data_IF_550500335053
#
_entry.id   IF_550500335053
#
_cell.length_a   1.000
_cell.length_b   1.000
_cell.length_c   1.000
_cell.angle_alpha   90.00
_cell.angle_beta   90.00
_cell.angle_gamma   90.00
#
_symmetry.space_group_name_H-M   'P 1'
#
loop_
_entity.id
_entity.type
_entity.pdbx_description
1 polymer ?
#
# COMPACT_ATOMS: atom_id res chain seq x y z
N UNK A 1 -16.81 5.71 -13.32
CA UNK A 1 -16.75 4.70 -13.20
C UNK A 1 -16.85 3.49 -14.21
N UNK A 2 -18.07 3.03 -13.63
CA UNK A 2 -18.77 1.99 -14.04
C UNK A 2 -19.08 2.00 -15.62
N UNK A 3 -19.71 3.32 -15.91
CA UNK A 3 -19.65 3.41 -17.46
C UNK A 3 -18.60 3.07 -18.47
N UNK A 4 -17.79 3.53 -17.83
CA UNK A 4 -16.09 3.38 -18.54
C UNK A 4 -15.92 1.83 -18.59
N UNK A 5 -16.26 1.49 -17.33
CA UNK A 5 -15.72 -0.67 -17.40
C UNK A 5 -17.08 -0.98 -19.08
N UNK A 6 -18.13 -0.07 -19.00
CA UNK A 6 -18.92 -0.93 -20.38
C UNK A 6 -18.79 -0.95 -21.40
N UNK A 7 -17.41 0.18 -21.94
CA UNK A 7 -17.02 0.55 -23.02
C UNK A 7 -16.25 -0.60 -23.69
N UNK A 8 -15.48 -1.31 -24.67
CA UNK A 8 -15.33 -2.10 -25.19
C UNK A 8 -13.66 -1.84 -25.17
N UNK A 9 -12.95 -3.04 -25.32
CA UNK A 9 -11.45 -2.94 -25.05
C UNK A 9 -10.79 -1.84 -26.00
N UNK A 10 -11.05 -1.70 -27.69
CA UNK A 10 -10.64 -0.67 -28.43
C UNK A 10 -10.73 0.82 -27.83
N UNK A 11 -12.28 1.34 -27.63
CA UNK A 11 -12.71 1.88 -26.93
C UNK A 11 -11.66 2.56 -25.43
N UNK A 12 -11.70 1.44 -24.84
CA UNK A 12 -10.48 2.35 -23.79
C UNK A 12 -9.39 2.43 -23.81
N UNK A 13 -9.02 1.95 -24.88
CA UNK A 13 -7.22 1.91 -25.21
C UNK A 13 -7.40 3.48 -25.86
N UNK A 14 -8.03 3.70 -26.68
CA UNK A 14 -8.14 5.57 -27.18
C UNK A 14 -8.25 6.58 -25.66
N UNK A 15 -8.53 6.11 -24.79
CA UNK A 15 -8.67 7.00 -23.84
C UNK A 15 -7.18 6.79 -22.58
N UNK A 16 -6.74 5.58 -22.97
CA UNK A 16 -5.75 5.37 -21.93
C UNK A 16 -4.99 5.80 -22.72
N UNK A 17 -4.76 5.71 -24.34
CA UNK A 17 -2.90 6.19 -24.92
C UNK A 17 -3.40 8.05 -24.91
N UNK A 18 -4.28 8.37 -25.18
CA UNK A 18 -5.01 9.87 -24.93
C UNK A 18 -3.86 10.38 -23.43
N UNK A 19 -4.52 10.07 -22.38
CA UNK A 19 -3.78 10.11 -21.33
C UNK A 19 -2.40 9.82 -21.06
N UNK A 20 -1.58 9.10 -21.47
CA UNK A 20 -0.50 8.83 -21.44
C UNK A 20 0.72 9.44 -22.09
N UNK A 21 0.86 10.70 -23.10
CA UNK A 21 1.60 11.85 -23.55
C UNK A 21 1.62 12.76 -22.75
N UNK A 22 0.94 13.14 -22.37
CA UNK A 22 0.69 14.92 -21.36
C UNK A 22 1.81 14.18 -19.93
N UNK A 23 1.77 12.92 -19.66
CA UNK A 23 2.32 12.53 -18.06
C UNK A 23 3.62 12.03 -18.12
N UNK A 24 4.25 11.13 -19.40
CA UNK A 24 5.42 10.99 -19.81
C UNK A 24 4.89 9.01 -19.54
N UNK A 25 3.62 8.89 -19.42
CA UNK A 25 3.40 7.22 -18.79
C UNK A 25 2.91 6.48 -19.85
N UNK A 26 3.91 4.77 -20.02
CA UNK A 26 2.89 4.19 -20.86
C UNK A 26 1.62 4.35 -20.84
N UNK A 27 0.51 3.79 -22.18
CA UNK A 27 -0.67 3.43 -21.56
C UNK A 27 -1.26 2.34 -20.71
N UNK A 28 -0.18 1.35 -20.69
CA UNK A 28 -0.60 0.28 -20.01
C UNK A 28 -0.48 0.89 -18.53
N UNK A 29 0.29 1.53 -17.77
CA UNK A 29 0.27 2.67 -16.37
C UNK A 29 -1.02 2.98 -16.29
N UNK A 30 -1.61 3.41 -17.59
CA UNK A 30 -2.77 4.39 -16.92
C UNK A 30 -3.83 3.31 -17.30
N UNK A 31 -4.04 2.12 -17.87
CA UNK A 31 -5.00 1.43 -17.54
C UNK A 31 -5.04 0.14 -16.56
N UNK A 32 -3.36 0.26 -15.95
CA UNK A 32 -3.77 -0.40 -14.52
C UNK A 32 -3.89 0.64 -13.54
N UNK A 33 -3.58 1.72 -13.45
CA UNK A 33 -4.07 2.78 -12.39
C UNK A 33 -5.70 2.81 -12.30
N UNK A 34 -6.40 2.81 -13.49
CA UNK A 34 -7.91 2.56 -13.94
C UNK A 34 -8.31 1.55 -13.08
N UNK A 35 -7.98 -0.17 -13.67
CA UNK A 35 -8.49 -0.99 -12.66
C UNK A 35 -8.29 -0.71 -10.99
N UNK A 36 -7.42 -0.54 -10.63
CA UNK A 36 -6.92 -0.34 -9.63
C UNK A 36 -7.63 0.75 -8.75
N UNK A 37 -8.12 1.44 -9.18
CA UNK A 37 -9.05 2.93 -8.52
C UNK A 37 -10.30 2.62 -8.66
N UNK A 38 -10.42 1.45 -9.71
CA UNK A 38 -11.71 1.01 -9.94
C UNK A 38 -12.21 -0.41 -8.94
N UNK A 39 -11.31 -0.93 -8.59
CA UNK A 39 -11.69 -2.23 -7.80
C UNK A 39 -11.22 -2.00 -6.61
N UNK A 40 -10.85 -0.66 -5.96
CA UNK A 40 -10.76 -0.32 -4.82
C UNK A 40 -12.34 0.45 -4.47
N UNK A 41 -12.49 0.79 -5.77
CA UNK A 41 -13.97 1.65 -5.51
C UNK A 41 -15.26 0.05 -5.49
N UNK A 42 -15.22 -0.93 -5.76
CA UNK A 42 -15.76 -2.20 -5.54
C UNK A 42 -15.95 -2.36 -4.58
N UNK A 43 -14.54 -2.72 -4.00
CA UNK A 43 -14.41 -3.18 -2.46
C UNK A 43 -14.77 -2.82 -1.48
N UNK A 44 -14.66 -0.94 -1.86
CA UNK A 44 -15.19 -0.37 -0.70
C UNK A 44 -16.79 -0.08 -0.12
N UNK A 45 -17.19 -0.68 -1.40
CA UNK A 45 -18.98 -0.03 -2.15
C UNK A 45 -19.36 -1.44 -1.48
N UNK A 46 -18.91 -2.69 -1.26
CA UNK A 46 -19.41 -4.06 -0.49
C UNK A 46 -20.43 -3.65 0.67
N UNK A 47 -21.85 -3.99 0.45
CA UNK A 47 -21.94 -3.62 1.92
C UNK A 47 -21.58 -4.30 3.22
N UNK A 48 -21.28 -5.41 3.39
CA UNK A 48 -20.79 -6.02 4.39
C UNK A 48 -19.84 -5.58 4.80
N UNK A 49 -18.44 -5.69 4.08
CA UNK A 49 -17.61 -5.00 4.44
C UNK A 49 -17.03 -3.46 4.07
N UNK A 50 -17.26 -2.84 3.29
CA UNK A 50 -16.35 -1.64 3.06
C UNK A 50 -16.59 -0.57 4.15
N UNK A 51 -17.59 -0.65 5.25
CA UNK A 51 -16.97 0.07 6.16
C UNK A 51 -16.31 -0.17 7.23
N UNK A 52 -15.83 -1.46 7.07
CA UNK A 52 -15.02 -2.49 8.17
C UNK A 52 -13.31 -2.23 7.10
N UNK A 53 -13.15 -2.03 6.17
CA UNK A 53 -12.28 -1.81 5.29
C UNK A 53 -11.00 -0.37 5.72
N UNK A 54 -10.30 -0.12 5.54
CA UNK A 54 -8.97 0.76 5.21
C UNK A 54 -8.13 0.19 4.52
N UNK A 55 -8.20 1.68 3.35
CA UNK A 55 -6.79 1.40 2.85
C UNK A 55 -5.84 2.21 3.06
N UNK A 56 -4.45 1.58 2.95
CA UNK A 56 -3.07 2.16 3.58
C UNK A 56 -1.82 1.64 1.99
N UNK A 57 -0.50 2.03 2.87
CA UNK A 57 0.20 1.65 1.90
C UNK A 57 1.01 2.70 1.04
N UNK A 58 1.91 2.13 0.13
CA UNK A 58 2.61 3.17 -0.90
C UNK A 58 0.91 3.32 -1.89
N UNK A 59 0.66 2.96 -2.13
CA UNK A 59 -0.85 2.75 -3.52
C UNK A 59 -1.63 4.51 -2.37
N UNK A 60 -1.94 4.41 -0.85
CA UNK A 60 -2.28 5.23 -0.45
C UNK A 60 -1.94 6.63 -0.65
N UNK A 61 -0.59 6.59 -0.44
CA UNK A 61 0.31 7.76 -0.65
C UNK A 61 0.81 8.23 -2.28
N UNK A 62 0.53 7.30 -3.53
CA UNK A 62 0.53 8.26 -4.60
C UNK A 62 -0.94 8.37 -5.41
N UNK A 63 -1.83 7.94 -4.80
CA UNK A 63 -3.42 8.50 -5.17
C UNK A 63 -4.14 9.18 -4.31
N UNK A 64 -3.72 8.89 -3.27
CA UNK A 64 -4.66 9.97 -2.39
C UNK A 64 -4.25 10.68 -1.70
N UNK A 65 -2.97 10.73 -1.27
CA UNK A 65 -2.13 12.00 -0.71
C UNK A 65 -1.01 12.42 -1.71
N UNK A 66 -0.82 12.07 -2.95
CA UNK A 66 -0.12 12.84 -3.92
C UNK A 66 1.20 13.08 -3.44
N UNK A 67 1.44 12.15 -2.37
CA UNK A 67 3.61 12.59 -1.65
C UNK A 67 4.23 11.49 -2.39
N UNK A 68 3.92 10.71 -3.17
CA UNK A 68 5.22 9.88 -3.86
C UNK A 68 4.89 9.70 -5.37
N UNK A 69 6.09 9.93 -5.75
CA UNK A 69 5.71 10.00 -7.96
C UNK A 69 6.31 8.92 -8.33
N UNK A 70 5.95 8.02 -7.76
CA UNK A 70 6.17 6.53 -8.44
C UNK A 70 5.05 5.84 -8.56
N UNK A 71 4.95 4.92 -9.64
CA UNK A 71 4.01 4.07 -9.71
C UNK A 71 3.88 3.00 -8.52
N UNK A 72 2.86 3.12 -7.72
CA UNK A 72 2.14 1.83 -7.04
C UNK A 72 0.84 1.07 -7.13
N UNK A 73 1.26 -0.38 -7.56
CA UNK A 73 -0.01 -0.87 -8.14
C UNK A 73 -0.87 -2.00 -7.30
N UNK A 74 -0.44 -2.00 -6.28
CA UNK A 74 -0.88 -3.28 -5.02
C UNK A 74 -1.77 -2.37 -4.16
N UNK A 75 -2.44 -2.74 -3.98
CA UNK A 75 -4.07 -2.39 -2.79
C UNK A 75 -3.92 -2.90 -1.48
N UNK A 76 -3.21 -2.22 -0.80
CA UNK A 76 -3.05 -2.48 0.67
C UNK A 76 -4.09 -2.27 1.43
N UNK A 77 -4.94 -3.03 1.90
CA UNK A 77 -6.00 -3.04 2.93
C UNK A 77 -5.95 -3.53 3.74
N UNK A 78 -6.44 -2.98 4.68
CA UNK A 78 -6.81 -3.97 6.66
C UNK A 78 -8.10 -3.74 6.45
N UNK A 79 -8.43 -5.22 7.08
CA UNK A 79 -9.78 -5.46 7.88
C UNK A 79 -10.50 -5.31 9.47
N UNK A 80 -11.38 -4.61 9.47
CA UNK A 80 -11.13 -4.54 10.70
C UNK A 80 -11.02 -5.26 11.69
N UNK A 81 -10.13 -5.52 12.70
CA UNK A 81 -10.24 -6.46 13.70
C UNK A 81 -11.40 -6.86 14.30
N UNK A 82 -12.60 -5.95 14.98
CA UNK A 82 -13.52 -6.01 15.99
C UNK A 82 -15.08 -6.79 14.88
N UNK A 83 -14.30 -5.95 13.60
CA UNK A 83 -15.64 -7.19 12.28
C UNK A 83 -15.18 -8.10 12.39
N UNK A 84 -14.08 -9.00 12.44
CA UNK A 84 -13.71 -10.38 13.02
C UNK A 84 -14.01 -10.93 14.49
N UNK A 85 -14.36 -10.26 15.21
CA UNK A 85 -14.91 -11.04 16.64
C UNK A 85 -13.46 -10.55 17.22
N UNK A 86 -12.50 -9.94 17.07
CA UNK A 86 -11.22 -9.38 17.97
C UNK A 86 -11.50 -7.80 18.40
N UNK A 87 -12.08 -7.78 18.81
CA UNK A 87 -12.76 -6.40 19.37
C UNK A 87 -12.39 -6.42 21.02
N UNK A 88 -12.14 -5.45 21.90
CA UNK A 88 -12.80 -4.86 23.04
C UNK A 88 -11.63 -6.24 23.69
N UNK A 89 -12.39 -7.29 24.53
CA UNK A 89 -11.42 -8.14 25.36
C UNK A 89 -11.06 -8.88 24.73
N UNK A 90 -11.39 -9.32 23.36
CA UNK A 90 -10.44 -10.25 22.58
C UNK A 90 -9.95 -9.77 21.96
N UNK A 91 -9.07 -8.66 21.88
CA UNK A 91 -8.08 -8.08 20.86
C UNK A 91 -6.92 -8.88 21.33
N UNK A 92 -5.88 -8.71 20.71
CA UNK A 92 -4.08 -9.86 20.52
C UNK A 92 -3.64 -9.23 22.01
N UNK A 93 -3.93 -7.64 22.13
CA UNK A 93 -3.13 -6.49 23.27
C UNK A 93 -3.94 -6.63 24.66
N UNK A 94 -4.66 -7.37 24.89
CA UNK A 94 -5.57 -7.75 25.86
C UNK A 94 -5.44 -9.33 26.41
N UNK A 95 -4.25 -9.82 25.66
CA UNK A 95 -4.35 -11.72 26.37
C UNK A 95 -3.49 -11.17 27.20
N UNK A 96 -3.52 -11.80 28.81
CA UNK A 96 -3.04 -11.72 29.99
C UNK A 96 -1.10 -12.12 29.36
N UNK A 97 -1.01 -12.58 29.14
CA UNK A 97 0.23 -13.67 28.44
C UNK A 97 0.74 -13.29 27.22
N UNK A 98 2.45 -13.28 26.85
CA UNK A 98 2.29 -13.63 25.92
C UNK A 98 2.39 -14.74 24.93
N UNK A 99 2.03 -15.46 25.42
CA UNK A 99 1.43 -16.87 24.73
C UNK A 99 0.14 -16.82 24.34
N UNK A 100 -0.73 -16.08 25.17
CA UNK A 100 -2.25 -15.71 24.80
C UNK A 100 -2.13 -14.70 23.69
N UNK A 101 -1.41 -13.82 23.89
CA UNK A 101 -1.45 -12.60 22.79
C UNK A 101 -1.00 -13.17 21.24
N UNK A 102 -0.36 -14.04 21.29
CA UNK A 102 0.01 -15.18 20.21
C UNK A 102 -0.52 -16.12 19.51
N UNK A 103 -1.43 -16.71 20.21
CA UNK A 103 -2.72 -17.00 20.56
C UNK A 103 -3.72 -16.65 19.30
N UNK A 104 -3.74 -15.43 19.68
CA UNK A 104 -4.93 -14.72 19.52
C UNK A 104 -4.42 -13.98 18.01
N UNK A 105 -3.32 -13.40 18.09
CA UNK A 105 -3.09 -13.19 16.20
C UNK A 105 -3.55 -14.09 15.25
N UNK A 106 -2.76 -15.38 16.22
CA UNK A 106 -2.96 -16.35 14.72
C UNK A 106 -4.14 -16.84 14.56
N UNK A 107 -5.33 -16.99 15.58
CA UNK A 107 -6.59 -16.87 15.29
C UNK A 107 -7.27 -15.77 14.42
N UNK A 108 -6.79 -14.59 14.66
CA UNK A 108 -6.89 -13.84 14.38
C UNK A 108 -6.57 -13.73 12.35
N UNK A 109 -5.30 -14.22 12.42
CA UNK A 109 -4.83 -14.50 11.20
C UNK A 109 -5.97 -15.62 10.09
N UNK A 110 -5.88 -16.79 10.60
CA UNK A 110 -7.15 -17.51 10.21
C UNK A 110 -8.33 -17.28 10.22
N UNK A 111 -8.68 -16.06 11.03
CA UNK A 111 -10.63 -15.38 10.87
C UNK A 111 -10.32 -14.76 9.47
N UNK A 112 -9.17 -14.02 8.98
CA UNK A 112 -8.99 -13.19 8.04
C UNK A 112 -8.98 -13.75 6.92
N UNK A 113 -7.98 -14.91 7.06
CA UNK A 113 -8.07 -15.67 6.18
C UNK A 113 -9.28 -16.56 5.17
N UNK A 114 -9.95 -16.71 6.35
CA UNK A 114 -11.45 -17.58 5.44
C UNK A 114 -12.44 -16.38 4.89
N UNK A 115 -12.00 -15.16 5.42
CA UNK A 115 -12.89 -13.84 5.27
C UNK A 115 -12.98 -13.82 3.81
N UNK A 116 -11.36 -13.70 3.77
CA UNK A 116 -10.77 -12.97 2.05
C UNK A 116 -11.41 -13.72 1.01
N UNK A 117 -10.88 -15.56 1.55
CA UNK A 117 -10.86 -16.63 0.74
C UNK A 117 -12.44 -16.52 0.14
N UNK A 118 -13.09 -16.67 1.25
CA UNK A 118 -14.60 -17.10 1.03
C UNK A 118 -15.49 -15.95 0.86
N UNK A 119 -16.34 -15.30 1.99
CA UNK A 119 -17.15 -14.39 1.68
C UNK A 119 -17.09 -13.09 0.85
N UNK A 120 -16.07 -12.52 1.10
CA UNK A 120 -15.08 -10.89 0.44
C UNK A 120 -15.30 -11.86 -1.27
N UNK A 121 -14.20 -12.83 -1.26
CA UNK A 121 -13.85 -13.19 -2.92
C UNK A 121 -15.16 -12.83 -3.71
N UNK A 122 -16.09 -14.27 -3.04
CA UNK A 122 -17.23 -14.16 -3.47
C UNK A 122 -18.19 -12.79 -3.83
N UNK A 123 -18.35 -12.41 -2.60
CA UNK A 123 -19.23 -10.83 -3.11
C UNK A 123 -18.63 -9.76 -3.86
N UNK A 124 -16.98 -9.42 -4.02
CA UNK A 124 -16.18 -9.40 -5.04
C UNK A 124 -16.11 -9.50 -6.58
N UNK A 125 -16.52 -10.82 -6.20
CA UNK A 125 -16.41 -11.62 -7.98
C UNK A 125 -18.03 -11.49 -8.34
N UNK A 126 -18.69 -11.13 -7.63
CA UNK A 126 -20.67 -11.18 -7.84
C UNK A 126 -20.74 -9.34 -8.13
N UNK A 127 -20.17 -8.66 -7.76
CA UNK A 127 -20.19 -7.06 -7.78
C UNK A 127 -19.14 -6.48 -8.97
N UNK A 128 -18.22 -7.63 -9.32
CA UNK A 128 -17.27 -7.46 -10.78
C UNK A 128 -17.96 -8.04 -11.90
N UNK A 129 -18.64 -8.80 -11.98
CA UNK A 129 -19.30 -9.79 -12.65
C UNK A 129 -20.66 -9.10 -13.03
N UNK A 130 -21.13 -8.07 -12.20
CA UNK A 130 -22.38 -7.39 -12.62
C UNK A 130 -22.25 -6.19 -13.36
N UNK A 131 -21.21 -5.46 -13.53
CA UNK A 131 -20.60 -4.26 -14.25
C UNK A 131 -19.67 -4.72 -15.80
N UNK A 132 -18.72 -5.44 -15.46
CA UNK A 132 -17.64 -6.11 -16.08
C UNK A 132 -18.76 -6.28 -17.82
N UNK A 133 -18.51 -6.08 -18.67
CA UNK A 133 -19.19 -6.81 -20.04
C UNK A 133 -19.16 -8.19 -19.98
N UNK A 134 -20.17 -8.77 -20.56
CA UNK A 134 -20.04 -10.48 -20.54
C UNK A 134 -18.96 -11.01 -21.64
N UNK A 135 -18.60 -10.13 -22.45
CA UNK A 135 -17.84 -10.72 -23.09
C UNK A 135 -16.36 -10.66 -22.92
N UNK A 136 -15.91 -9.53 -22.26
CA UNK A 136 -14.87 -9.22 -21.63
C UNK A 136 -14.00 -10.61 -20.46
N UNK A 137 -12.78 -10.91 -20.62
CA UNK A 137 -12.36 -12.06 -20.16
C UNK A 137 -11.56 -11.38 -19.26
N UNK A 138 -11.90 -11.64 -17.80
CA UNK A 138 -11.78 -11.21 -16.21
C UNK A 138 -11.51 -12.79 -15.64
N UNK A 139 -10.53 -12.51 -14.28
CA UNK A 139 -10.74 -13.64 -13.34
C UNK A 139 -10.29 -12.95 -11.99
N UNK A 140 -10.93 -13.40 -10.84
CA UNK A 140 -10.57 -13.08 -9.51
C UNK A 140 -10.21 -14.15 -8.86
N UNK A 141 -9.45 -14.26 -7.96
CA UNK A 141 -8.71 -15.86 -7.41
C UNK A 141 -8.18 -15.35 -6.78
N UNK A 142 -7.79 -16.28 -5.07
CA UNK A 142 -6.41 -16.22 -4.50
C UNK A 142 -5.35 -16.34 -4.99
N UNK A 143 -3.98 -15.30 -4.63
CA UNK A 143 -2.89 -15.36 -5.25
C UNK A 143 -2.30 -16.55 -4.62
N UNK A 144 -1.81 -18.07 -5.17
CA UNK A 144 -1.46 -18.98 -4.39
C UNK A 144 0.14 -18.79 -4.25
N UNK A 145 0.98 -17.81 -4.53
CA UNK A 145 2.13 -17.73 -4.45
C UNK A 145 1.90 -16.83 -2.65
N UNK A 146 0.93 -16.31 -2.27
CA UNK A 146 1.03 -15.81 -1.09
C UNK A 146 1.16 -16.75 -0.10
N UNK A 147 2.19 -17.27 1.10
CA UNK A 147 1.96 -18.02 1.82
C UNK A 147 0.65 -17.60 3.18
N UNK A 148 0.85 -16.33 3.19
CA UNK A 148 -0.37 -15.89 4.08
C UNK A 148 -1.86 -16.25 3.90
N UNK A 149 -1.85 -16.37 2.21
CA UNK A 149 -3.67 -16.28 1.88
C UNK A 149 -4.41 -15.48 2.03
N UNK A 150 -3.59 -14.32 1.87
CA UNK A 150 -4.76 -12.92 2.13
C UNK A 150 -4.42 -11.97 0.83
N UNK A 151 -4.16 -12.12 0.09
CA UNK A 151 -3.84 -11.68 -1.09
C UNK A 151 -4.77 -12.54 -2.54
N UNK A 152 -5.77 -11.29 -3.38
CA UNK A 152 -6.47 -11.84 -4.26
C UNK A 152 -6.02 -11.13 -5.41
N UNK A 153 -5.85 -11.98 -6.47
CA UNK A 153 -5.77 -11.05 -7.77
C UNK A 153 -6.53 -11.02 -8.37
N UNK A 154 -7.22 -9.80 -8.99
CA UNK A 154 -8.15 -9.20 -10.22
C UNK A 154 -7.04 -9.47 -11.30
N UNK A 155 -7.23 -10.74 -12.45
CA UNK A 155 -7.21 -10.02 -13.91
C UNK A 155 -7.89 -9.63 -14.35
N UNK A 156 -7.77 -7.90 -14.61
CA UNK A 156 -8.37 -7.17 -15.47
C UNK A 156 -8.91 -7.55 -16.98
N UNK A 157 -10.03 -7.31 -17.73
CA UNK A 157 -9.92 -7.34 -18.76
C UNK A 157 -9.53 -5.93 -19.65
N UNK A 158 -8.12 -6.75 -20.13
CA UNK A 158 -7.10 -5.73 -20.67
C UNK A 158 -6.99 -4.95 -22.14
N UNK A 159 -7.27 -3.87 -22.41
CA UNK A 159 -7.28 -3.29 -24.11
C UNK A 159 -5.82 -3.10 -24.77
N UNK A 160 -4.87 -3.50 -24.09
CA UNK A 160 -3.41 -4.31 -25.14
C UNK A 160 -3.09 -5.59 -25.45
N UNK A 161 -2.71 -5.75 -26.43
CA UNK A 161 -2.27 -7.19 -26.60
C UNK A 161 -1.24 -7.89 -25.46
N UNK A 162 -0.96 -8.91 -25.28
CA UNK A 162 0.28 -9.50 -24.09
C UNK A 162 1.69 -9.02 -24.79
N UNK A 163 2.26 -8.38 -23.89
CA UNK A 163 3.16 -7.71 -24.20
C UNK A 163 4.19 -9.06 -23.03
N UNK A 164 5.31 -9.81 -23.61
CA UNK A 164 5.66 -10.99 -22.79
C UNK A 164 6.77 -9.99 -22.62
N UNK A 165 7.73 -8.89 -22.34
CA UNK A 165 8.89 -8.14 -21.75
C UNK A 165 8.29 -7.16 -20.54
N UNK A 166 6.89 -7.17 -20.70
CA UNK A 166 6.13 -6.19 -19.75
C UNK A 166 6.63 -6.40 -18.44
N UNK A 167 7.36 -5.18 -17.88
CA UNK A 167 7.39 -4.99 -16.16
C UNK A 167 6.16 -5.16 -15.27
N UNK A 168 5.44 -4.61 -16.03
CA UNK A 168 4.05 -4.87 -15.28
C UNK A 168 3.16 -5.55 -15.32
N UNK A 169 2.71 -6.85 -14.28
CA UNK A 169 1.85 -7.87 -14.56
C UNK A 169 0.41 -6.99 -14.33
N UNK A 170 -0.23 -7.21 -15.32
CA UNK A 170 -1.53 -7.11 -15.89
C UNK A 170 -3.04 -7.77 -14.87
N UNK A 171 -2.71 -7.81 -13.77
CA UNK A 171 -3.49 -7.98 -12.68
C UNK A 171 -3.30 -6.66 -11.33
N UNK A 172 -4.31 -6.69 -11.35
CA UNK A 172 -4.47 -5.77 -9.54
C UNK A 172 -4.44 -6.78 -8.35
N UNK A 173 -3.11 -6.71 -7.73
CA UNK A 173 -3.02 -7.08 -6.56
C UNK A 173 -3.30 -7.04 -5.21
N UNK A 174 -4.33 -7.43 -4.64
CA UNK A 174 -5.22 -7.21 -3.29
C UNK A 174 -4.78 -7.78 -2.73
N UNK A 175 -3.37 -7.06 -1.40
CA UNK A 175 -2.97 -7.89 -0.62
C UNK A 175 -3.76 -7.35 1.35
N UNK A 176 -4.44 -8.13 1.64
CA UNK A 176 -5.27 -7.97 2.44
C UNK A 176 -4.82 -8.46 3.80
N UNK A 177 -5.11 -7.78 5.21
CA UNK A 177 -4.80 -8.58 6.24
C UNK A 177 -5.82 -7.65 7.48
N UNK A 178 -5.55 -8.07 9.01
CA UNK A 178 -6.44 -7.50 10.00
C UNK A 178 -5.46 -7.39 10.83
N UNK A 179 -3.97 -7.21 10.34
CA UNK A 179 -2.91 -6.83 11.50
C UNK A 179 -2.80 -5.11 12.21
N UNK A 180 -3.24 -4.60 10.85
CA UNK A 180 -3.09 -2.92 11.21
C UNK A 180 -3.73 -2.60 12.26
N UNK A 181 -3.51 -1.28 12.91
CA UNK A 181 -3.92 -0.49 13.72
C UNK A 181 -4.58 0.49 12.92
N UNK A 182 -5.73 0.54 12.87
CA UNK A 182 -6.79 1.57 11.95
C UNK A 182 -6.69 3.37 13.00
N UNK A 183 -6.22 3.43 13.19
CA UNK A 183 -5.70 4.80 14.10
C UNK A 183 -4.32 5.24 13.58
N UNK A 184 -4.64 6.86 13.63
CA UNK A 184 -5.51 7.59 12.68
C UNK A 184 -5.68 7.39 11.35
N UNK A 185 -7.34 7.46 10.95
CA UNK A 185 -7.88 7.28 9.85
C UNK A 185 -8.43 8.54 9.32
N UNK A 186 -8.80 8.79 8.22
CA UNK A 186 -9.91 9.71 7.74
C UNK A 186 -10.47 9.20 6.18
N UNK A 187 -11.53 9.94 5.93
CA UNK A 187 -11.95 10.06 4.50
C UNK A 187 -11.38 10.66 3.31
N UNK A 188 -11.02 10.36 2.16
CA UNK A 188 -10.29 10.77 1.35
C UNK A 188 -11.04 10.26 0.35
N UNK A 189 -11.24 11.50 -0.86
CA UNK A 189 -11.19 11.12 -2.46
C UNK A 189 -10.01 11.16 -2.87
N UNK A 190 -10.24 9.83 -4.41
CA UNK A 190 -9.08 10.13 -5.38
C UNK A 190 -9.81 9.58 -6.68
N UNK A 191 -9.35 10.18 -7.79
CA UNK A 191 -9.87 9.65 -9.59
C UNK A 191 -8.68 9.31 -9.84
N UNK A 192 -8.97 8.17 -11.11
CA UNK A 192 -7.97 7.52 -11.91
C UNK A 192 -7.63 8.57 -12.77
N UNK A 193 -6.14 8.61 -13.13
CA UNK A 193 -5.75 9.41 -14.19
C UNK A 193 -6.23 10.02 -15.23
N UNK A 194 -6.66 8.43 -15.87
CA UNK A 194 -7.59 9.24 -17.45
C UNK A 194 -8.28 9.95 -17.18
N UNK A 195 -9.58 9.53 -15.64
CA UNK A 195 -11.13 10.31 -15.59
C UNK A 195 -10.16 12.15 -14.96
N UNK A 196 -9.11 12.09 -14.54
CA UNK A 196 -8.46 13.32 -14.61
C UNK A 196 -8.37 14.26 -15.99
N UNK A 197 -7.88 13.14 -16.53
CA UNK A 197 -8.26 13.88 -18.13
C UNK A 197 -8.89 14.08 -18.89
N UNK A 198 -10.00 13.26 -18.29
CA UNK A 198 -11.22 13.17 -19.37
C UNK A 198 -12.72 13.28 -18.43
N UNK A 199 -12.75 14.27 -17.41
CA UNK A 199 -13.79 14.61 -16.67
C UNK A 199 -15.26 14.53 -17.29
N UNK A 200 -15.51 14.87 -18.33
CA UNK A 200 -16.63 14.65 -18.94
C UNK A 200 -16.96 13.03 -19.15
N UNK A 201 -15.84 12.38 -19.40
CA UNK A 201 -15.86 10.84 -19.90
C UNK A 201 -16.30 9.88 -18.80
N UNK A 202 -16.95 10.72 -17.65
CA UNK A 202 -16.72 9.71 -16.04
C UNK A 202 -18.43 10.35 -15.42
N UNK A 203 -19.01 9.60 -15.27
CA UNK A 203 -20.09 10.27 -14.74
C UNK A 203 -19.96 10.51 -13.12
N UNK A 204 -19.33 9.25 -12.75
CA UNK A 204 -18.71 9.50 -11.44
C UNK A 204 -17.03 9.12 -11.52
N UNK A 205 -16.35 9.83 -11.34
CA UNK A 205 -14.83 10.10 -11.65
C UNK A 205 -14.46 9.55 -10.37
N UNK A 206 -14.76 9.95 -8.73
CA UNK A 206 -13.98 10.01 -7.88
C UNK A 206 -14.48 8.72 -7.31
N UNK A 207 -13.59 8.09 -6.27
CA UNK A 207 -14.19 7.09 -4.99
C UNK A 207 -13.96 7.95 -3.84
N UNK A 208 -14.73 7.97 -2.66
CA UNK A 208 -14.19 8.33 -1.33
C UNK A 208 -14.04 6.91 -0.67
N UNK A 209 -12.80 6.76 0.43
CA UNK A 209 -12.69 5.58 1.21
C UNK A 209 -12.17 5.98 2.27
N UNK A 210 -11.80 5.24 3.45
CA UNK A 210 -11.49 5.36 4.49
C UNK A 210 -10.02 4.91 4.52
N UNK A 211 -9.22 5.98 4.92
CA UNK A 211 -7.53 5.57 4.41
C UNK A 211 -6.75 6.03 6.28
N UNK A 212 -5.36 5.27 6.12
CA UNK A 212 -4.84 5.91 7.19
C UNK A 212 -4.07 6.90 6.97
N UNK A 213 -4.44 7.95 8.07
CA UNK A 213 -3.62 9.01 7.99
C UNK A 213 -2.00 9.25 7.19
N UNK A 214 -2.00 10.15 7.09
CA UNK A 214 -0.60 10.25 6.02
C UNK A 214 0.47 10.12 7.20
N UNK A 215 0.66 11.11 8.75
CA UNK A 215 1.15 10.81 9.56
C UNK A 215 1.60 9.45 10.50
N UNK A 216 0.16 8.71 9.94
CA UNK A 216 0.71 6.96 10.71
C UNK A 216 1.25 6.51 9.71
N UNK A 217 1.22 6.56 8.20
CA UNK A 217 2.22 6.15 7.39
C UNK A 217 3.61 6.66 7.33
N UNK A 218 3.53 7.80 7.78
CA UNK A 218 5.14 8.22 7.64
C UNK A 218 5.72 7.48 9.15
N UNK A 219 5.34 7.43 10.44
CA UNK A 219 5.72 6.50 11.41
C UNK A 219 5.82 4.77 11.03
N UNK A 220 4.97 4.46 9.77
CA UNK A 220 4.97 3.30 9.08
C UNK A 220 6.12 3.29 8.89
N UNK A 221 6.75 3.39 7.73
CA UNK A 221 7.54 3.59 6.87
C UNK A 221 8.95 4.01 7.97
N UNK A 222 9.06 5.48 9.04
CA UNK A 222 10.23 5.89 10.10
C UNK A 222 10.23 3.80 10.71
N UNK A 223 9.46 3.47 10.97
CA UNK A 223 9.88 2.25 11.74
C UNK A 223 9.93 0.93 10.70
N UNK A 224 10.00 0.73 9.57
CA UNK A 224 9.92 -0.33 8.58
C UNK A 224 12.07 0.14 8.62
N UNK A 225 12.31 1.23 8.53
CA UNK A 225 13.41 1.93 8.23
C UNK A 225 14.75 1.44 9.42
N UNK A 226 14.03 1.78 10.90
CA UNK A 226 14.08 1.44 12.11
C UNK A 226 14.57 -0.27 12.27
N UNK A 227 13.64 -0.84 11.88
CA UNK A 227 14.24 -2.26 12.29
C UNK A 227 14.76 -2.84 10.77
N UNK A 228 14.93 -2.24 9.79
CA UNK A 228 16.13 -2.50 8.77
C UNK A 228 17.60 -2.09 9.35
N UNK A 229 17.79 -0.90 10.02
CA UNK A 229 18.54 -0.27 10.47
C UNK A 229 19.31 -1.51 11.62
N UNK A 230 18.85 -2.17 12.25
CA UNK A 230 19.25 -3.11 13.27
C UNK A 230 19.03 -4.67 12.14
N UNK A 231 18.63 -5.07 11.18
CA UNK A 231 18.78 -6.05 10.46
C UNK A 231 20.12 -6.85 10.61
N UNK A 232 20.60 -8.35 10.76
CA UNK A 232 21.96 -8.55 10.94
C UNK A 232 22.32 -9.02 9.37
N UNK A 233 23.28 -8.48 9.54
CA UNK A 233 24.18 -8.35 8.04
C UNK A 233 23.80 -9.62 7.25
N UNK A 234 24.08 -10.71 8.17
CA UNK A 234 24.11 -11.88 7.53
C UNK A 234 22.20 -12.71 6.95
N UNK A 235 21.45 -11.75 7.09
CA UNK A 235 19.89 -11.48 6.48
C UNK A 235 19.97 -10.63 5.05
N UNK A 236 19.77 -11.68 3.97
CA UNK A 236 19.62 -10.82 3.06
C UNK A 236 18.51 -9.65 3.07
N UNK A 237 18.74 -8.60 2.12
CA UNK A 237 17.93 -7.34 2.41
C UNK A 237 16.67 -7.68 1.18
N UNK A 238 15.26 -7.42 1.43
CA UNK A 238 14.06 -7.83 0.63
C UNK A 238 14.27 -7.59 -0.68
N UNK A 239 13.93 -7.46 -1.66
CA UNK A 239 13.90 -7.02 -3.62
C UNK A 239 13.14 -5.47 -3.36
N UNK A 240 13.79 -4.78 -3.96
CA UNK A 240 12.57 -3.16 -3.87
C UNK A 240 12.55 -2.71 -2.86
N UNK A 241 13.69 -2.85 -1.61
CA UNK A 241 13.23 -2.33 0.00
C UNK A 241 13.77 -0.89 -0.55
N UNK A 242 14.52 -0.64 -1.34
CA UNK A 242 15.06 0.86 -1.92
C UNK A 242 13.71 1.75 -1.76
N UNK A 243 12.74 1.04 -2.47
CA UNK A 243 11.25 2.23 -2.34
C UNK A 243 10.88 2.53 -1.19
N UNK A 244 11.44 1.74 0.05
CA UNK A 244 11.20 2.68 1.58
C UNK A 244 11.65 3.59 2.11
N UNK A 245 12.93 3.93 1.52
CA UNK A 245 14.12 5.07 1.46
C UNK A 245 13.47 6.51 0.84
N UNK A 246 13.07 5.83 -0.63
CA UNK A 246 12.56 6.86 -1.35
C UNK A 246 10.64 7.10 -1.58
N UNK A 247 10.21 6.48 -0.76
CA UNK A 247 8.85 7.18 0.34
C UNK A 247 8.94 7.74 1.37
N UNK A 248 10.07 7.52 2.06
CA UNK A 248 10.51 8.19 3.31
C UNK A 248 10.71 9.67 2.94
N UNK A 249 11.89 9.76 2.04
CA UNK A 249 12.36 10.49 1.52
C UNK A 249 11.23 11.68 1.01
N UNK A 250 10.33 11.33 0.18
CA UNK A 250 9.20 11.99 -0.10
C UNK A 250 8.51 12.56 0.40
N UNK A 251 7.76 11.92 1.96
CA UNK A 251 7.51 12.68 2.63
C UNK A 251 8.14 13.61 3.29
N UNK A 252 9.12 13.00 4.01
CA UNK A 252 9.95 14.43 4.24
C UNK A 252 9.81 15.57 3.20
N UNK A 253 10.57 15.75 2.12
CA UNK A 253 10.28 16.39 1.11
C UNK A 253 9.69 17.17 1.08
N UNK A 254 7.94 16.50 0.84
CA UNK A 254 6.54 17.03 0.46
C UNK A 254 6.44 17.72 2.26
N UNK A 255 7.02 17.64 3.10
CA UNK A 255 6.97 18.20 4.30
C UNK A 255 6.27 17.69 5.22
N UNK A 256 5.12 16.54 5.06
CA UNK A 256 4.82 15.09 6.20
C UNK A 256 5.18 15.75 7.54
N UNK A 257 6.66 15.36 6.88
CA UNK A 257 7.15 15.52 8.52
C UNK A 257 7.44 16.55 9.85
N UNK A 258 7.28 17.30 9.11
CA UNK A 258 6.72 18.32 10.07
C UNK A 258 5.15 18.31 10.81
N UNK A 259 4.27 17.95 10.27
CA UNK A 259 3.01 17.36 11.15
C UNK A 259 3.11 16.18 11.52
N UNK A 260 3.83 14.95 10.91
CA UNK A 260 3.80 14.13 11.94
C UNK A 260 4.87 13.97 13.60
N UNK A 261 6.00 15.13 13.19
CA UNK A 261 7.36 15.15 14.63
C UNK A 261 6.61 15.75 15.57
N UNK A 262 5.06 16.21 15.12
CA UNK A 262 4.69 17.09 16.42
C UNK A 262 3.50 15.71 17.09
N UNK A 263 3.04 14.92 16.79
CA UNK A 263 2.56 13.62 16.93
C UNK A 263 3.33 12.26 17.62
N UNK A 264 4.37 12.79 17.96
CA UNK A 264 5.28 11.71 19.08
C UNK A 264 4.51 10.52 20.10
N UNK A 265 3.11 10.70 20.04
CA UNK A 265 2.54 9.51 20.89
C UNK A 265 2.36 8.91 19.55
N UNK A 266 1.62 9.11 18.39
CA UNK A 266 1.42 8.10 17.27
C UNK A 266 2.61 7.27 16.93
N UNK A 267 4.12 8.28 16.83
CA UNK A 267 5.14 6.87 17.00
C UNK A 267 5.53 5.96 18.18
N UNK A 268 5.13 6.33 19.34
CA UNK A 268 4.99 5.43 20.35
C UNK A 268 4.38 4.37 19.89
N UNK A 269 2.65 4.41 19.82
CA UNK A 269 1.65 3.85 19.22
C UNK A 269 2.36 2.64 18.39
N UNK A 270 2.34 3.28 17.38
CA UNK A 270 3.58 2.04 16.07
C UNK A 270 4.28 1.63 16.41
N UNK A 271 5.02 2.12 17.14
CA UNK A 271 6.26 0.98 17.74
C UNK A 271 5.70 -0.19 18.46
N UNK A 272 4.92 0.11 19.58
CA UNK A 272 4.48 -0.82 20.38
C UNK A 272 3.42 -1.81 19.65
N UNK A 273 2.59 -1.30 18.49
CA UNK A 273 1.88 -2.26 17.96
C UNK A 273 2.93 -3.18 17.15
N UNK A 274 3.62 -2.49 16.33
CA UNK A 274 4.61 -3.49 15.60
C UNK A 274 5.66 -4.31 16.65
N UNK A 275 5.73 -4.06 17.54
CA UNK A 275 6.56 -5.26 18.61
C UNK A 275 5.66 -6.00 18.50
N UNK A 276 4.64 -6.24 18.90
CA UNK A 276 3.71 -7.07 19.04
C UNK A 276 2.50 -8.24 17.71
N UNK A 277 2.60 -7.22 16.73
CA UNK A 277 2.03 -7.93 15.60
C UNK A 277 2.70 -8.51 14.73
N UNK A 278 4.42 -7.56 14.54
CA UNK A 278 5.52 -7.80 13.34
C UNK A 278 6.36 -8.21 14.18
N UNK A 279 6.47 -9.07 15.49
CA UNK A 279 7.60 -9.45 16.23
C UNK A 279 8.91 -9.80 15.27
N UNK A 280 10.23 -9.43 16.22
CA UNK A 280 11.29 -9.33 15.16
C UNK A 280 12.46 -9.74 16.30
N UNK A 281 13.49 -10.46 16.29
CA UNK A 281 14.06 -10.07 17.40
C UNK A 281 15.29 -9.25 17.56
N UNK A 282 15.37 -8.76 16.13
CA UNK A 282 16.22 -8.06 15.76
C UNK A 282 15.62 -6.14 15.63
N UNK A 283 14.42 -5.90 15.23
CA UNK A 283 13.83 -5.11 14.61
C UNK A 283 13.79 -3.58 16.08
N UNK A 284 14.24 -3.91 17.24
CA UNK A 284 14.26 -2.92 18.18
C UNK A 284 13.40 -2.09 18.34
N UNK A 285 12.18 -2.64 17.92
CA UNK A 285 10.98 -1.65 18.24
C UNK A 285 10.87 -0.53 19.12
N UNK A 286 11.08 -1.11 20.64
CA UNK A 286 11.23 -0.46 21.49
C UNK A 286 12.53 0.54 21.70
N UNK A 287 13.18 0.72 20.91
CA UNK A 287 14.01 2.02 20.61
C UNK A 287 14.08 3.29 19.73
N UNK A 288 12.58 3.10 18.89
CA UNK A 288 12.33 3.78 17.85
C UNK A 288 11.37 4.94 18.48
N UNK A 289 12.21 5.92 19.12
CA UNK A 289 11.51 7.18 19.89
C UNK A 289 12.71 8.33 19.42
N UNK A 290 12.48 9.40 20.18
CA UNK A 290 12.97 10.49 19.70
C UNK A 290 14.34 10.55 20.73
N UNK A 291 15.51 11.17 19.69
CA UNK A 291 16.38 10.42 20.63
C UNK A 291 17.50 9.18 19.70
N UNK A 292 16.30 7.79 19.50
CA UNK A 292 17.33 6.25 18.73
C UNK A 292 16.58 6.00 17.63
N UNK A 293 15.55 6.71 17.65
CA UNK A 293 15.14 6.71 16.03
C UNK A 293 16.03 6.08 15.15
N UNK A 294 16.37 4.94 13.89
CA UNK A 294 17.34 4.72 13.03
C UNK A 294 16.36 4.63 11.48
N UNK A 295 16.36 5.90 10.87
CA UNK A 295 16.31 5.84 9.16
C UNK A 295 17.39 5.68 7.98
N UNK A 296 18.46 5.74 8.77
CA UNK A 296 19.65 5.44 7.93
C UNK A 296 19.92 4.63 7.89
N UNK A 297 20.21 3.72 6.41
CA UNK A 297 20.47 2.26 6.33
C UNK A 297 22.08 2.26 6.97
N UNK A 298 22.72 0.84 7.32
CA UNK A 298 23.92 0.84 7.81
C UNK A 298 24.58 0.62 6.55
N UNK A 299 25.67 0.91 6.86
CA UNK A 299 26.84 1.29 5.86
C UNK A 299 27.19 0.02 4.96
N UNK A 300 26.93 -1.02 5.27
CA UNK A 300 26.97 -2.30 4.62
C UNK A 300 26.06 -2.59 3.60
N UNK A 301 24.84 -1.73 3.76
CA UNK A 301 24.07 -2.02 3.24
C UNK A 301 23.69 -0.99 1.92
N UNK A 302 24.46 -0.14 1.92
CA UNK A 302 24.32 1.26 1.11
C UNK A 302 24.64 0.43 0.20
N UNK A 303 25.66 0.26 -0.58
CA UNK A 303 25.87 -0.43 -2.04
C UNK A 303 24.90 -1.25 -3.10
N UNK A 304 24.09 -2.37 -1.77
CA UNK A 304 23.15 -3.34 -2.10
C UNK A 304 21.54 -1.89 -2.39
N UNK A 305 21.42 -1.32 -1.77
CA UNK A 305 19.99 -0.25 -2.07
C UNK A 305 20.59 1.07 -2.89
N UNK A 306 21.46 1.26 -3.68
CA UNK A 306 22.02 1.88 -4.50
C UNK A 306 21.54 0.86 -5.70
N UNK A 307 22.24 -0.29 -5.94
CA UNK A 307 21.99 -1.42 -7.14
C UNK A 307 20.58 -1.56 -7.05
N UNK A 308 19.81 -1.70 -6.02
CA UNK A 308 17.81 -2.15 -6.04
C UNK A 308 17.48 -0.55 -6.48
N UNK A 309 17.93 0.78 -6.22
CA UNK A 309 17.18 1.45 -6.48
C UNK A 309 16.85 1.95 -8.22
N UNK A 310 18.68 1.81 -8.38
CA UNK A 310 18.97 1.82 -10.05
C UNK A 310 17.91 0.92 -10.79
N UNK A 311 17.43 -0.28 -10.31
CA UNK A 311 16.71 -1.27 -11.26
C UNK A 311 15.20 -0.33 -10.91
N UNK A 312 14.76 -0.24 -9.98
CA UNK A 312 13.43 0.69 -9.91
C UNK A 312 12.72 2.13 -10.83
N UNK A 313 14.13 2.21 -11.54
CA UNK A 313 14.03 3.40 -11.46
C UNK A 313 12.88 3.81 -12.77
N UNK A 314 12.50 2.62 -13.99
CA UNK A 314 11.13 2.10 -14.35
C UNK A 314 9.46 2.40 -13.46
N UNK A 315 9.62 2.19 -12.05
CA UNK A 315 8.72 3.09 -11.67
C UNK A 315 8.36 4.05 -10.91
N UNK A 316 9.19 5.35 -11.18
CA UNK A 316 9.14 6.79 -11.26
C UNK A 316 8.08 7.03 -12.39
N UNK A 317 7.71 8.22 -11.80
CA UNK A 317 6.90 8.84 -13.09
C UNK A 317 7.72 10.59 -13.57
N UNK A 318 8.47 10.40 -14.42
CA UNK A 318 9.62 11.17 -14.37
C UNK A 318 11.08 10.77 -13.87
N UNK A 319 12.20 11.71 -13.53
CA UNK A 319 13.07 11.13 -12.86
C UNK A 319 13.33 11.09 -11.65
N UNK A 320 13.57 9.94 -11.00
CA UNK A 320 13.54 9.55 -9.96
C UNK A 320 14.70 10.60 -8.61
N UNK A 321 14.47 10.70 -7.82
CA UNK A 321 15.73 11.15 -6.77
C UNK A 321 17.00 10.67 -6.81
N UNK A 322 17.86 11.01 -6.99
CA UNK A 322 19.04 10.22 -6.87
C UNK A 322 19.13 10.01 -5.32
N UNK A 323 20.08 8.72 -5.50
CA UNK A 323 20.05 7.76 -4.29
C UNK A 323 20.99 8.68 -3.17
N UNK A 324 21.79 9.55 -3.43
CA UNK A 324 22.48 10.48 -2.57
C UNK A 324 21.93 11.32 -1.86
N UNK A 325 21.02 11.94 -2.93
CA UNK A 325 20.22 12.77 -2.32
C UNK A 325 19.15 12.09 -1.05
N UNK A 326 19.05 11.26 -1.34
CA UNK A 326 17.89 10.93 -0.39
C UNK A 326 18.68 10.47 0.57
N UNK A 327 19.86 9.72 0.91
CA UNK A 327 20.45 9.26 2.12
C UNK A 327 21.37 10.93 3.05
N UNK A 328 21.40 11.80 1.79
CA UNK A 328 21.62 13.04 2.85
C UNK A 328 20.68 13.78 3.14
N UNK A 329 19.52 13.40 2.77
CA UNK A 329 18.19 14.38 3.62
C UNK A 329 17.88 13.31 4.95
N UNK A 330 18.23 12.41 4.85
CA UNK A 330 17.41 11.13 5.43
C UNK A 330 18.38 11.23 6.45
N UNK A 331 19.87 11.82 6.60
CA UNK A 331 20.93 11.89 7.82
C UNK A 331 20.84 13.29 8.09
N UNK A 332 20.45 14.62 7.40
CA UNK A 332 20.32 15.34 8.07
C UNK A 332 18.69 15.71 8.92
N UNK A 333 17.73 14.70 8.67
CA UNK A 333 16.64 14.84 9.08
C UNK A 333 16.28 13.95 10.52
N UNK A 334 17.31 12.86 10.42
CA UNK A 334 17.67 11.45 11.23
C UNK A 334 18.62 12.30 12.62
N UNK A 335 19.11 13.34 12.18
CA UNK A 335 20.30 13.90 12.92
C UNK A 335 19.26 14.98 14.03
N UNK A 336 18.82 15.68 12.81
CA UNK A 336 17.58 16.86 13.63
C UNK A 336 16.81 16.22 14.68
N UNK A 337 15.88 15.26 13.92
CA UNK A 337 14.79 14.49 15.02
C UNK A 337 15.75 14.20 16.29
N UNK A 338 16.87 13.40 16.02
CA UNK A 338 17.37 12.86 17.31
C UNK A 338 17.93 13.65 18.62
N UNK A 339 18.21 15.23 17.74
CA UNK A 339 18.75 15.92 19.05
C UNK A 339 17.73 16.28 20.46
N UNK A 340 18.05 16.43 21.46
CA UNK A 340 17.57 16.30 22.64
C UNK A 340 17.04 18.12 23.06
#
# INVERSE_FOLDING_TARGET
MDDFVKLSAEERRIFFEGTSGPKNMEAQIVEKDFWVCWTLKELFRLAEFGEHLIFKGGTSLSKVFKVIERFSVDIDVSIDRSYLGFGGANEPEAGASNKEKQRRIEALKAACQRKIGGDLLTALQAAIKSKVRHDDTWSLHSDDDDPDRQTLLFDYPTSFAPDTAAYIRRAVKIEMGARADHWPSETKTFTPYVAEKFPTGFREPNCALKVLSVERTFWEKATILHAEFHRPADKAMPERFSRHYGDFYELIHKGVSKSATIKLDLLARVAQHKSLFFKSSWAKYGEAAKGTLRVMPPEHRLKALREDHQKMQQMFFGEPPEFDKIIALLNQWESEFNQV
#
